data_IF_748610346882
#
_entry.id   IF_748610346882
#
_cell.length_a   1.000
_cell.length_b   1.000
_cell.length_c   1.000
_cell.angle_alpha   90.00
_cell.angle_beta   90.00
_cell.angle_gamma   90.00
#
_symmetry.space_group_name_H-M   'P 1'
#
loop_
_entity.id
_entity.type
_entity.pdbx_description
1 polymer ?
#
# COMPACT_ATOMS: atom_id res chain seq x y z
N UNK A 1 3.12 8.74 13.05
CA UNK A 1 3.13 8.58 11.38
C UNK A 1 4.36 8.33 10.28
N UNK A 2 3.92 7.29 9.48
CA UNK A 2 4.62 7.02 8.28
C UNK A 2 3.99 6.85 7.18
N UNK A 3 5.07 7.61 6.43
CA UNK A 3 4.65 6.96 5.10
C UNK A 3 5.19 6.13 4.02
N UNK A 4 4.43 5.12 3.46
CA UNK A 4 4.45 3.96 2.88
C UNK A 4 4.41 4.32 1.46
N UNK A 5 5.55 3.75 1.05
CA UNK A 5 5.87 3.04 -0.89
C UNK A 5 4.40 2.55 -0.95
N UNK A 6 4.22 2.78 -2.56
CA UNK A 6 3.37 2.16 -3.12
C UNK A 6 2.95 0.58 -3.18
N UNK A 7 4.46 0.01 -3.24
CA UNK A 7 4.60 -1.00 -3.25
C UNK A 7 4.05 -2.16 -1.84
N UNK A 8 4.46 -1.17 -0.93
CA UNK A 8 3.50 -2.02 0.14
C UNK A 8 2.41 -2.17 0.29
N UNK A 9 1.44 -1.02 -0.36
CA UNK A 9 -0.23 -1.47 -0.70
C UNK A 9 -0.35 -2.82 -1.80
N UNK A 10 1.08 -2.30 -2.78
CA UNK A 10 0.51 -3.38 -3.94
C UNK A 10 0.28 -4.70 -3.27
N UNK A 11 1.82 -5.17 -2.21
CA UNK A 11 1.29 -6.26 -1.54
C UNK A 11 0.68 -6.60 -0.52
N UNK A 12 -0.02 -5.46 0.01
CA UNK A 12 -1.50 -6.11 0.29
C UNK A 12 -2.53 -6.56 -0.47
N UNK A 13 -2.48 -6.01 -1.43
CA UNK A 13 -3.72 -6.16 -2.80
C UNK A 13 -3.03 -7.77 -3.09
N UNK A 14 -2.14 -7.87 -3.03
CA UNK A 14 -1.93 -9.29 -3.39
C UNK A 14 -1.38 -10.57 -2.65
N UNK A 15 -2.10 -9.74 -1.26
CA UNK A 15 -2.84 -11.59 -0.18
C UNK A 15 -1.58 -11.41 0.21
N UNK A 16 -0.12 -10.54 0.75
CA UNK A 16 1.13 -11.01 0.91
C UNK A 16 0.98 -10.88 2.36
N UNK A 17 0.54 -12.06 3.14
CA UNK A 17 0.41 -12.48 4.71
C UNK A 17 1.73 -11.20 5.56
N UNK A 18 2.92 -11.16 5.48
CA UNK A 18 3.99 -11.01 6.03
C UNK A 18 3.90 -9.48 5.98
N UNK A 19 3.64 -9.20 5.28
CA UNK A 19 3.42 -7.56 4.50
C UNK A 19 2.18 -7.05 5.40
N UNK A 20 0.77 -7.82 5.33
CA UNK A 20 -0.82 -7.71 6.31
C UNK A 20 -0.28 -7.44 7.72
N UNK A 21 0.81 -8.23 8.23
CA UNK A 21 0.53 -8.69 9.70
C UNK A 21 1.68 -7.38 10.42
N UNK A 22 2.60 -7.38 9.43
CA UNK A 22 3.40 -5.98 9.55
C UNK A 22 3.10 -4.90 9.59
N UNK A 23 2.17 -4.63 8.78
CA UNK A 23 1.24 -3.15 8.33
C UNK A 23 0.47 -3.15 9.84
N UNK A 24 -1.13 -4.01 10.07
CA UNK A 24 -1.55 -4.60 11.05
C UNK A 24 -0.74 -4.20 12.90
N UNK A 25 0.44 -4.79 12.70
CA UNK A 25 1.15 -4.35 13.98
C UNK A 25 1.53 -3.18 14.60
N UNK A 26 1.94 -2.27 12.86
CA UNK A 26 2.21 -0.47 12.93
C UNK A 26 0.83 0.47 13.57
N UNK A 27 -0.27 -0.64 13.45
CA UNK A 27 -1.39 0.32 13.42
C UNK A 27 -1.98 1.30 11.78
N UNK A 28 -3.17 0.98 11.99
CA UNK A 28 -3.94 2.25 11.01
C UNK A 28 -3.57 3.53 10.69
N UNK A 29 -3.79 3.92 12.02
CA UNK A 29 -3.43 5.51 12.37
C UNK A 29 -2.21 5.73 12.33
N UNK A 30 -1.44 5.31 12.27
CA UNK A 30 -0.01 5.71 11.52
C UNK A 30 0.45 5.57 10.52
N UNK A 31 -0.38 5.57 9.57
CA UNK A 31 -0.28 5.23 7.99
C UNK A 31 -0.88 6.63 7.35
N UNK A 32 0.47 6.98 6.92
CA UNK A 32 0.01 8.50 5.70
C UNK A 32 0.45 7.65 4.69
N UNK A 33 -0.51 8.66 3.48
CA UNK A 33 -0.86 7.96 2.45
C UNK A 33 -0.47 9.67 1.29
N UNK A 34 0.36 9.51 0.15
CA UNK A 34 0.57 10.45 -0.53
C UNK A 34 -0.53 10.41 -1.65
N UNK A 35 -0.97 11.60 -2.38
CA UNK A 35 -1.45 11.56 -3.89
C UNK A 35 -0.84 11.16 -4.69
N UNK A 36 0.78 10.59 -4.99
CA UNK A 36 1.33 10.37 -5.53
C UNK A 36 0.99 9.12 -5.65
N UNK A 37 1.31 7.99 -4.90
CA UNK A 37 0.52 7.09 -4.19
C UNK A 37 -0.68 6.37 -5.04
N UNK A 38 -1.23 7.33 -4.54
CA UNK A 38 -3.02 7.29 -5.13
C UNK A 38 -2.99 6.89 -6.61
N UNK A 39 -2.54 8.24 -7.41
CA UNK A 39 -2.07 7.95 -8.74
C UNK A 39 -1.51 6.91 -8.98
N UNK A 40 -0.46 6.39 -8.58
CA UNK A 40 0.28 5.22 -9.06
C UNK A 40 -0.44 3.72 -8.82
N UNK A 41 -1.52 3.53 -7.53
CA UNK A 41 -2.61 2.78 -7.37
C UNK A 41 -3.77 2.67 -8.38
N UNK A 42 -4.32 3.88 -8.98
CA UNK A 42 -5.55 3.85 -10.19
C UNK A 42 -4.38 3.70 -11.49
N UNK A 43 -3.37 4.51 -11.53
CA UNK A 43 -2.67 4.11 -13.36
C UNK A 43 -2.31 2.36 -13.20
N UNK A 44 -1.70 1.60 -12.15
CA UNK A 44 -1.52 0.53 -11.89
C UNK A 44 -2.28 -0.61 -12.32
N UNK A 45 -3.68 -0.47 -11.08
CA UNK A 45 -4.64 -1.02 -11.65
C UNK A 45 -5.55 -1.05 -12.61
N UNK A 46 -5.67 0.16 -13.27
CA UNK A 46 -6.26 0.45 -14.78
C UNK A 46 -5.79 -0.49 -15.33
N UNK A 47 -4.03 -0.82 -15.58
CA UNK A 47 -3.65 -1.58 -16.58
C UNK A 47 -3.19 -2.10 -16.36
N UNK A 48 -3.65 -3.20 -15.45
CA UNK A 48 -3.26 -4.30 -14.79
C UNK A 48 -2.23 -5.14 -14.56
N UNK A 49 -1.04 -3.70 -14.55
CA UNK A 49 0.37 -4.22 -14.32
C UNK A 49 0.30 -4.52 -12.79
N UNK A 50 -0.58 -4.02 -12.35
CA UNK A 50 -0.06 -4.29 -10.37
C UNK A 50 -0.75 -5.37 -9.59
#
# INVERSE_FOLDING_TARGET
>A
MALFDTNIFIEIYKGNFSVIETVKSIGQNCIAVSDVTCGELLYGARNRKE
#
